data_IF_622053737592
#
_entry.id   IF_622053737592
#
_cell.length_a   1.000
_cell.length_b   1.000
_cell.length_c   1.000
_cell.angle_alpha   90.00
_cell.angle_beta   90.00
_cell.angle_gamma   90.00
#
_symmetry.space_group_name_H-M   'P 1'
#
loop_
_entity.id
_entity.type
_entity.pdbx_description
1 polymer ?
#
# COMPACT_ATOMS: atom_id res chain seq x y z
N UNK A 1 -14.08 1.12 1.54
CA UNK A 1 -12.56 1.08 1.26
C UNK A 1 -12.04 0.49 2.49
N UNK A 2 -11.62 1.40 3.54
CA UNK A 2 -10.92 1.05 5.06
C UNK A 2 -11.28 -0.42 5.72
N UNK A 3 -12.83 -0.77 5.53
CA UNK A 3 -12.93 -1.90 6.54
C UNK A 3 -12.62 -3.23 5.71
N UNK A 4 -12.20 -3.12 4.64
CA UNK A 4 -11.68 -4.73 3.87
C UNK A 4 -10.06 -4.72 4.38
N UNK A 5 -9.67 -3.97 5.55
CA UNK A 5 -8.14 -3.55 6.32
C UNK A 5 -8.40 -4.33 7.72
N UNK A 6 -9.90 -4.64 8.20
CA UNK A 6 -9.88 -5.20 9.43
C UNK A 6 -8.68 -6.16 10.03
N UNK A 7 -8.29 -5.79 10.80
CA UNK A 7 -8.75 -4.99 12.20
C UNK A 7 -8.17 -3.43 12.30
N UNK A 8 -7.47 -3.12 11.25
CA UNK A 8 -6.74 -1.71 11.21
C UNK A 8 -7.63 -0.70 10.57
N UNK A 9 -8.84 -0.43 10.36
CA UNK A 9 -9.59 0.03 9.36
C UNK A 9 -9.41 1.55 10.03
N UNK A 10 -9.20 1.71 11.23
CA UNK A 10 -9.01 3.59 11.39
C UNK A 10 -7.32 3.51 10.76
N UNK A 11 -6.72 2.52 10.88
CA UNK A 11 -5.53 3.21 10.51
C UNK A 11 -5.55 3.11 8.74
N UNK A 12 -6.17 2.61 8.65
CA UNK A 12 -6.59 2.39 7.01
C UNK A 12 -7.33 4.03 6.35
N UNK A 13 -7.85 3.89 7.42
CA UNK A 13 -8.83 5.53 6.49
C UNK A 13 -7.51 6.90 7.33
N UNK A 14 -6.42 6.59 7.56
CA UNK A 14 -5.92 7.80 8.19
C UNK A 14 -4.68 7.73 6.79
N UNK A 15 -4.83 6.47 6.34
CA UNK A 15 -3.50 6.72 5.26
C UNK A 15 -4.18 6.50 3.85
N UNK A 16 -5.42 5.96 3.24
CA UNK A 16 -5.73 5.74 2.25
C UNK A 16 -5.93 7.67 0.87
N UNK A 17 -6.30 7.88 2.19
CA UNK A 17 -5.90 9.47 1.22
C UNK A 17 -5.02 9.88 0.60
N UNK A 18 -3.33 9.60 1.34
CA UNK A 18 -1.86 9.52 1.12
C UNK A 18 -1.61 8.74 -0.41
N UNK A 19 -2.78 7.61 -0.66
CA UNK A 19 -2.55 6.74 -1.74
C UNK A 19 -2.77 7.45 -3.08
N UNK A 20 -2.30 6.26 -4.17
CA UNK A 20 -2.94 6.07 -5.18
C UNK A 20 -4.83 5.97 -5.74
N UNK A 21 -5.46 4.95 -4.53
CA UNK A 21 -6.07 4.35 -4.14
C UNK A 21 -7.93 5.46 -4.37
N UNK A 22 -7.84 6.38 -4.45
CA UNK A 22 -8.72 7.38 -4.67
C UNK A 22 -8.82 7.89 -6.29
N UNK A 23 -7.96 7.76 -7.20
CA UNK A 23 -7.74 8.22 -8.14
C UNK A 23 -8.04 7.19 -9.65
N UNK A 24 -9.44 7.61 -9.19
CA UNK A 24 -10.64 6.18 -10.29
C UNK A 24 -10.19 6.22 -11.72
N UNK A 25 -8.80 5.32 -12.20
CA UNK A 25 -9.03 4.57 -13.28
C UNK A 25 -9.07 3.56 -12.86
N UNK A 26 -9.60 2.35 -13.56
CA UNK A 26 -10.01 1.13 -13.55
C UNK A 26 -9.06 0.22 -13.01
N UNK A 27 -7.84 0.54 -13.18
CA UNK A 27 -6.34 -0.55 -13.53
C UNK A 27 -5.60 -0.28 -11.87
N UNK A 28 -5.94 0.79 -11.34
CA UNK A 28 -4.96 0.98 -10.67
C UNK A 28 -4.77 1.13 -9.03
N UNK A 29 -6.23 1.55 -8.27
CA UNK A 29 -6.55 1.90 -6.92
C UNK A 29 -6.64 0.66 -5.60
N UNK A 30 -7.64 0.08 -6.06
CA UNK A 30 -8.36 -0.51 -4.51
C UNK A 30 -7.82 -2.20 -4.45
N UNK A 31 -8.13 -2.37 -5.77
CA UNK A 31 -8.00 -4.11 -5.63
C UNK A 31 -6.64 -4.33 -5.74
N UNK A 32 -5.31 -3.96 -6.21
CA UNK A 32 -3.77 -3.65 -6.36
C UNK A 32 -3.51 -3.85 -4.59
N UNK A 33 -4.24 -3.03 -3.87
CA UNK A 33 -3.87 -2.49 -2.68
C UNK A 33 -4.12 -3.91 -1.57
N UNK A 34 -5.37 -4.70 -2.11
CA UNK A 34 -6.11 -5.43 -1.77
C UNK A 34 -5.49 -6.85 -1.63
N UNK A 35 -5.07 -7.19 -3.15
CA UNK A 35 -4.30 -7.70 -3.42
C UNK A 35 -2.81 -8.35 -2.81
N UNK A 36 -2.00 -7.09 -2.42
CA UNK A 36 -1.11 -6.81 -1.63
C UNK A 36 -0.88 -7.50 -0.12
N UNK A 37 -2.26 -6.83 0.64
CA UNK A 37 -2.53 -7.15 2.01
C UNK A 37 -2.98 -8.73 1.91
N UNK A 38 -3.76 -9.45 0.98
CA UNK A 38 -3.68 -10.45 1.20
C UNK A 38 -2.06 -11.56 1.34
N UNK A 39 -1.22 -10.93 0.16
CA UNK A 39 -0.24 -11.69 0.66
C UNK A 39 0.60 -11.41 1.67
N UNK A 40 0.85 -10.00 1.95
CA UNK A 40 1.55 -10.01 3.29
C UNK A 40 0.79 -10.20 4.41
N UNK A 41 -0.56 -10.20 4.66
CA UNK A 41 -1.23 -11.25 5.56
C UNK A 41 -0.44 -12.91 5.94
N UNK A 42 -0.81 -13.57 4.11
CA UNK A 42 0.07 -14.91 4.31
C UNK A 42 1.08 -14.98 4.76
N UNK A 43 2.27 -14.47 4.36
CA UNK A 43 3.73 -14.25 4.95
C UNK A 43 3.82 -13.99 6.38
N UNK A 44 3.04 -13.17 7.06
CA UNK A 44 2.95 -12.58 8.15
C UNK A 44 2.76 -13.86 8.84
N UNK A 45 1.10 -14.64 8.61
CA UNK A 45 0.79 -15.31 9.46
C UNK A 45 1.78 -16.55 9.28
N UNK A 46 3.02 -16.69 8.66
CA UNK A 46 4.31 -17.69 8.58
C UNK A 46 5.53 -17.37 8.78
N UNK A 47 5.71 -16.19 8.62
CA UNK A 47 6.96 -15.41 9.32
C UNK A 47 6.76 -14.68 10.49
N UNK A 48 5.90 -14.14 10.72
CA UNK A 48 5.71 -12.77 11.92
C UNK A 48 5.57 -11.87 11.27
N UNK A 49 5.82 -10.59 12.15
CA UNK A 49 5.96 -9.09 11.93
C UNK A 49 4.71 -8.46 12.65
N UNK A 50 4.66 -6.99 12.94
CA UNK A 50 3.91 -6.00 13.03
C UNK A 50 2.70 -5.72 11.90
N UNK A 51 1.90 -6.01 12.50
CA UNK A 51 0.92 -6.11 11.55
C UNK A 51 0.04 -4.68 11.43
N UNK A 52 0.57 -3.60 12.27
CA UNK A 52 0.57 -2.42 12.52
C UNK A 52 0.83 -1.55 11.26
N UNK A 53 2.94 -2.17 10.93
CA UNK A 53 3.83 -1.44 10.25
C UNK A 53 3.10 -1.93 8.93
N UNK A 54 2.51 -3.11 8.78
CA UNK A 54 2.91 -4.12 7.80
C UNK A 54 1.51 -3.42 6.69
N UNK A 55 0.09 -3.31 7.61
CA UNK A 55 -0.46 -2.16 6.72
C UNK A 55 -0.17 -0.70 6.14
N UNK A 56 0.66 -0.30 7.23
CA UNK A 56 1.22 1.01 6.55
C UNK A 56 1.77 0.69 5.51
N UNK A 57 2.88 0.04 5.31
CA UNK A 57 4.04 -0.08 4.41
C UNK A 57 2.94 -0.87 3.23
N UNK A 58 1.91 -1.30 3.29
CA UNK A 58 1.24 -1.96 1.98
C UNK A 58 0.22 -0.75 1.69
N UNK A 59 -0.49 0.33 2.66
CA UNK A 59 -0.79 1.35 1.78
C UNK A 59 0.10 2.30 0.98
N UNK A 60 1.01 2.29 1.58
CA UNK A 60 2.08 3.83 1.21
C UNK A 60 2.82 3.08 0.31
N UNK A 61 2.86 2.19 -0.10
CA UNK A 61 4.15 1.46 -0.70
C UNK A 61 4.71 2.58 -2.42
N UNK A 62 3.64 2.44 -2.38
CA UNK A 62 3.27 3.17 -4.04
C UNK A 62 2.53 4.60 -3.91
N UNK A 63 2.65 4.87 -2.97
CA UNK A 63 1.89 6.61 -2.33
C UNK A 63 2.94 7.53 -3.62
N UNK A 64 4.15 7.29 -3.99
CA UNK A 64 4.92 8.21 -5.41
C UNK A 64 4.51 7.14 -6.61
N UNK A 65 3.92 7.90 -7.82
CA UNK A 65 4.03 7.36 -8.94
C UNK A 65 5.05 8.13 -9.66
N UNK A 66 5.65 6.49 -10.41
CA UNK A 66 7.26 7.01 -11.04
C UNK A 66 6.69 6.33 -12.29
N UNK A 67 7.34 7.31 -13.45
CA UNK A 67 6.41 6.87 -15.09
C UNK A 67 7.78 5.43 -15.85
N UNK A 68 6.96 4.78 -16.31
CA UNK A 68 7.57 3.49 -16.52
C UNK A 68 9.31 3.59 -17.13
N UNK A 69 9.24 4.71 -17.82
CA UNK A 69 10.39 5.30 -18.44
C UNK A 69 11.26 5.83 -17.45
N UNK A 70 11.37 6.27 -16.38
CA UNK A 70 11.79 6.84 -15.78
C UNK A 70 13.07 6.13 -15.44
N UNK A 71 14.66 6.71 -15.14
CA UNK A 71 15.67 6.10 -14.53
C UNK A 71 15.47 5.61 -13.02
N UNK A 72 14.39 6.48 -12.17
CA UNK A 72 14.06 6.36 -10.97
C UNK A 72 13.30 5.16 -10.56
N UNK A 73 12.80 4.25 -11.55
CA UNK A 73 11.55 3.06 -11.59
C UNK A 73 11.98 2.59 -10.35
N UNK A 74 13.17 1.94 -10.45
CA UNK A 74 13.89 0.99 -9.64
C UNK A 74 14.05 1.18 -8.18
N UNK A 75 13.75 2.63 -8.02
CA UNK A 75 14.01 3.69 -6.65
C UNK A 75 12.68 3.69 -6.44
N UNK A 76 11.23 3.18 -6.97
CA UNK A 76 10.37 3.73 -6.54
C UNK A 76 9.52 3.77 -5.07
N UNK A 77 9.85 2.55 -4.75
CA UNK A 77 9.22 1.72 -3.35
C UNK A 77 10.51 3.40 -2.23
N UNK A 78 11.53 3.46 -2.75
CA UNK A 78 12.58 3.97 -1.63
C UNK A 78 11.72 5.63 -1.93
N UNK A 79 11.49 6.08 -3.03
CA UNK A 79 11.02 7.40 -3.14
C UNK A 79 9.65 6.96 -2.29
N UNK A 80 8.64 6.28 -2.01
CA UNK A 80 7.60 6.31 -1.52
C UNK A 80 7.88 6.35 -0.33
N UNK A 81 8.71 5.23 0.41
CA UNK A 81 9.58 5.34 2.01
C UNK A 81 9.52 6.73 2.52
N UNK A 82 10.21 7.18 1.48
CA UNK A 82 11.15 9.07 1.89
C UNK A 82 9.71 9.66 1.84
N UNK A 83 8.68 9.66 1.27
CA UNK A 83 7.74 11.22 0.90
C UNK A 83 6.63 10.48 2.19
N UNK A 84 6.32 8.98 2.62
CA UNK A 84 5.73 8.43 3.96
C UNK A 84 6.34 9.31 5.42
#
# INVERSE_FOLDING_TARGET
>A
MAARFAPFEDLANQLIPYTHAEKIDGSHDASHLLRVWKNVCAIRDREGGDARVLIAATLLHDCVSVEKDSPFRAGASRLAAARA
#
